data_IF_865075883490
#
_entry.id   IF_865075883490
#
_cell.length_a   1.000
_cell.length_b   1.000
_cell.length_c   1.000
_cell.angle_alpha   90.00
_cell.angle_beta   90.00
_cell.angle_gamma   90.00
#
_symmetry.space_group_name_H-M   'P 1'
#
loop_
_entity.id
_entity.type
_entity.pdbx_description
1 polymer ?
#
# COMPACT_ATOMS: atom_id res chain seq x y z
N UNK A 1 -5.18 -29.18 0.33
CA UNK A 1 -5.87 -28.85 -0.58
C UNK A 1 -5.92 -26.77 0.28
N UNK A 2 -5.90 -26.17 -0.17
CA UNK A 2 -6.11 -24.23 -0.19
C UNK A 2 -7.38 -24.44 0.15
N UNK A 3 -7.67 -23.25 1.24
CA UNK A 3 -9.17 -22.09 1.50
C UNK A 3 -8.81 -21.06 0.51
N UNK A 4 -9.57 -21.60 -0.43
CA UNK A 4 -9.23 -20.30 -1.45
C UNK A 4 -10.62 -19.46 -1.47
N UNK A 5 -11.26 -19.42 0.34
CA UNK A 5 -11.80 -18.40 0.37
C UNK A 5 -11.92 -17.58 1.32
N UNK A 6 -11.40 -18.32 2.20
CA UNK A 6 -11.19 -17.75 3.89
C UNK A 6 -9.36 -17.96 3.51
N UNK A 7 -8.29 -17.99 2.81
CA UNK A 7 -7.31 -17.99 2.83
C UNK A 7 -6.81 -18.47 1.34
N UNK A 8 -6.98 -17.45 0.50
CA UNK A 8 -6.22 -17.57 -1.12
C UNK A 8 -4.61 -17.46 -0.88
N UNK A 9 -4.46 -18.39 -1.85
CA UNK A 9 -3.04 -18.86 -2.07
C UNK A 9 -2.18 -17.68 -1.76
N UNK A 10 -2.78 -16.42 -3.00
CA UNK A 10 -1.98 -15.40 -3.10
C UNK A 10 -1.98 -14.14 -2.09
N UNK A 11 -2.42 -14.96 -1.12
CA UNK A 11 -2.44 -14.00 0.43
C UNK A 11 -2.05 -14.98 1.30
N UNK A 12 -1.14 -16.27 1.22
CA UNK A 12 -0.37 -17.04 1.87
C UNK A 12 1.17 -16.72 1.79
N UNK A 13 1.53 -15.99 0.50
CA UNK A 13 2.88 -15.59 0.44
C UNK A 13 3.57 -15.24 1.19
N UNK A 14 2.84 -14.52 2.50
CA UNK A 14 3.78 -13.87 3.66
C UNK A 14 3.54 -14.91 4.79
N UNK A 15 4.67 -14.59 5.81
CA UNK A 15 4.44 -15.53 6.87
C UNK A 15 3.25 -14.09 8.12
N UNK A 16 2.75 -13.25 7.67
CA UNK A 16 1.72 -12.86 8.18
C UNK A 16 1.07 -12.11 7.34
N UNK A 17 -0.84 -12.94 7.35
CA UNK A 17 -1.90 -12.40 6.45
C UNK A 17 -1.91 -11.26 6.27
N UNK A 18 -2.36 -11.05 5.22
CA UNK A 18 -2.42 -9.64 4.67
C UNK A 18 -3.32 -8.64 5.95
N UNK A 19 -4.38 -9.57 5.28
CA UNK A 19 -5.93 -8.88 6.18
C UNK A 19 -5.90 -8.19 7.70
N UNK A 20 -4.51 -8.81 8.35
CA UNK A 20 -4.13 -8.13 9.80
C UNK A 20 -3.44 -7.24 9.31
N UNK A 21 -2.84 -6.47 8.79
CA UNK A 21 -2.53 -5.36 7.84
C UNK A 21 -3.31 -4.41 7.68
N UNK A 22 -4.60 -4.77 6.61
CA UNK A 22 -5.35 -4.05 5.90
C UNK A 22 -6.59 -3.71 7.24
N UNK A 23 -6.91 -4.22 7.74
CA UNK A 23 -8.09 -4.51 8.61
C UNK A 23 -7.82 -3.33 10.08
N UNK A 24 -7.23 -3.31 10.01
CA UNK A 24 -6.53 -1.68 10.77
C UNK A 24 -6.94 -0.36 10.29
N UNK A 25 -6.27 -0.37 9.04
CA UNK A 25 -6.38 1.17 8.25
C UNK A 25 -7.86 1.32 7.73
N UNK A 26 -7.71 2.16 6.97
CA UNK A 26 -8.79 2.82 6.10
C UNK A 26 -9.36 1.73 5.24
N UNK A 27 -10.09 1.92 4.12
CA UNK A 27 -10.47 1.28 3.31
C UNK A 27 -9.47 1.75 1.82
N UNK A 28 -9.11 3.22 1.91
CA UNK A 28 -8.55 3.61 0.91
C UNK A 28 -6.69 2.76 1.13
N UNK A 29 -6.30 3.23 2.47
CA UNK A 29 -4.81 3.15 2.54
C UNK A 29 -4.80 1.28 2.77
N UNK A 30 -5.85 0.74 3.04
CA UNK A 30 -5.75 -1.30 3.09
C UNK A 30 -5.68 -1.71 1.59
N UNK A 31 -6.40 -0.68 1.10
CA UNK A 31 -6.47 -1.30 -0.50
C UNK A 31 -4.86 -1.32 -1.21
N UNK A 32 -4.23 0.40 -0.81
CA UNK A 32 -2.67 0.36 -1.19
C UNK A 32 -1.80 -0.67 -0.60
N UNK A 33 -2.16 -0.68 0.10
CA UNK A 33 -1.17 -2.22 1.51
C UNK A 33 -1.20 -3.27 0.70
N UNK A 34 -2.77 -4.21 0.45
CA UNK A 34 -3.36 -4.88 -0.42
C UNK A 34 -2.57 -5.54 -1.56
N UNK A 35 -2.70 -4.34 -2.42
CA UNK A 35 -2.19 -4.33 -4.00
C UNK A 35 -0.62 -4.22 -3.84
N UNK A 36 -0.35 -3.43 -3.16
CA UNK A 36 1.66 -3.43 -2.94
C UNK A 36 2.03 -4.50 -2.32
N UNK A 37 1.45 -5.20 -1.55
CA UNK A 37 1.79 -7.08 -0.91
C UNK A 37 1.68 -7.83 -2.22
N UNK A 38 0.51 -7.73 -2.66
CA UNK A 38 0.18 -8.70 -3.90
C UNK A 38 0.90 -8.20 -5.15
N UNK A 39 1.96 -7.50 -5.63
CA UNK A 39 1.82 -7.60 -6.79
C UNK A 39 2.99 -8.48 -7.20
N UNK A 40 3.06 -9.24 -8.22
CA UNK A 40 3.95 -9.89 -8.56
C UNK A 40 3.78 -11.12 -7.92
N UNK A 41 2.71 -11.20 -6.77
CA UNK A 41 2.87 -12.46 -6.19
C UNK A 41 1.73 -13.16 -6.93
N UNK A 42 0.50 -12.54 -6.64
CA UNK A 42 -0.66 -13.37 -7.23
C UNK A 42 -0.85 -13.46 -9.60
N UNK A 43 -1.55 -14.76 -9.48
CA UNK A 43 -1.51 -15.32 -11.04
C UNK A 43 -2.11 -14.48 -11.46
N UNK A 44 -2.27 -14.32 -12.90
CA UNK A 44 -3.25 -13.65 -13.62
C UNK A 44 -3.33 -12.13 -13.43
N UNK A 45 -2.92 -11.73 -12.62
CA UNK A 45 -2.29 -10.16 -12.70
C UNK A 45 -0.65 -9.57 -12.55
N UNK A 46 -0.50 -8.61 -13.53
CA UNK A 46 0.41 -8.12 -13.50
C UNK A 46 1.17 -7.57 -12.71
N UNK A 47 2.49 -7.16 -12.43
CA UNK A 47 2.93 -6.42 -11.38
C UNK A 47 2.63 -4.80 -11.69
N UNK A 48 2.52 -4.42 -12.34
CA UNK A 48 2.26 -3.05 -12.83
C UNK A 48 0.65 -2.94 -12.90
N UNK A 49 0.00 -4.13 -13.07
CA UNK A 49 -1.45 -3.29 -13.00
C UNK A 49 -1.66 -3.15 -11.25
N UNK A 50 -1.11 -4.10 -10.91
CA UNK A 50 -1.47 -3.99 -8.77
C UNK A 50 -0.67 -2.76 -8.68
N UNK A 51 0.32 -2.45 -8.82
CA UNK A 51 0.85 -1.17 -8.62
C UNK A 51 0.13 -0.08 -9.17
N UNK A 52 -0.17 0.08 -10.04
CA UNK A 52 -1.23 1.22 -10.78
C UNK A 52 -2.51 1.48 -9.82
N UNK A 53 -3.36 -0.11 -9.44
CA UNK A 53 -4.07 0.32 -8.36
C UNK A 53 -3.85 1.06 -6.85
N UNK A 54 -2.39 0.10 -6.74
CA UNK A 54 -1.68 1.13 -5.14
C UNK A 54 -1.82 2.91 -5.58
N UNK A 55 -1.51 2.99 -6.53
CA UNK A 55 -1.11 4.14 -6.53
C UNK A 55 -2.55 4.80 -7.08
N UNK A 56 -3.47 4.16 -7.47
CA UNK A 56 -4.74 4.77 -7.50
C UNK A 56 -5.19 5.38 -6.20
N UNK A 57 -5.26 4.18 -4.87
CA UNK A 57 -6.12 4.53 -4.02
C UNK A 57 -5.10 5.57 -3.19
N UNK A 58 -3.86 4.88 -3.35
CA UNK A 58 -2.45 6.05 -2.57
C UNK A 58 -2.83 7.98 -2.92
N UNK A 59 -3.08 8.07 -4.32
CA UNK A 59 -3.65 9.25 -4.77
C UNK A 59 -4.90 9.69 -4.22
N UNK A 60 -5.71 8.79 -4.48
CA UNK A 60 -7.38 9.04 -3.71
C UNK A 60 -7.11 9.75 -2.03
N UNK A 61 -6.50 8.74 -1.81
CA UNK A 61 -6.34 9.28 -0.16
C UNK A 61 -5.65 10.74 0.18
N UNK A 62 -4.56 10.90 -0.88
CA UNK A 62 -4.11 12.33 -0.70
C UNK A 62 -4.77 13.23 -1.32
N UNK A 63 -5.88 12.94 -2.44
CA UNK A 63 -6.31 13.99 -2.78
C UNK A 63 -7.51 14.55 -1.88
N UNK A 64 -8.55 13.57 -1.14
CA UNK A 64 -9.09 13.59 -0.13
C UNK A 64 -8.84 14.43 0.87
N UNK A 65 -7.73 14.81 1.56
CA UNK A 65 -7.24 15.45 2.76
C UNK A 65 -6.73 16.99 1.64
N UNK A 66 -6.55 16.68 0.59
CA UNK A 66 -6.21 17.98 0.15
C UNK A 66 -7.08 19.35 -0.42
N UNK A 67 -8.34 18.10 -0.32
CA UNK A 67 -9.68 19.15 -0.40
C UNK A 67 -10.16 19.79 1.01
N UNK A 68 -9.67 19.58 2.07
CA UNK A 68 -9.75 19.93 3.41
C UNK A 68 -8.41 20.63 3.49
N UNK A 69 -7.47 20.56 3.30
CA UNK A 69 -6.54 20.78 4.27
C UNK A 69 -5.49 21.06 3.01
N UNK A 70 -4.23 20.45 2.92
CA UNK A 70 -3.72 20.58 1.77
C UNK A 70 -2.73 19.37 0.73
N UNK A 71 -2.09 19.39 -0.19
CA UNK A 71 -1.40 18.39 -0.98
C UNK A 71 -0.93 18.13 0.11
N UNK A 72 0.15 18.99 0.69
CA UNK A 72 1.49 18.41 1.76
C UNK A 72 0.69 17.73 3.17
N UNK A 73 -0.61 17.90 3.37
CA UNK A 73 -0.96 17.50 4.46
C UNK A 73 -1.25 15.84 3.94
N UNK A 74 -1.90 16.01 2.83
CA UNK A 74 -2.20 14.41 2.39
C UNK A 74 -0.86 13.01 1.96
N UNK A 75 0.58 13.84 1.76
CA UNK A 75 1.56 13.35 1.45
C UNK A 75 1.82 12.82 3.08
N UNK A 76 2.01 13.50 3.96
CA UNK A 76 2.39 13.55 5.17
C UNK A 76 1.42 12.48 5.86
N UNK A 77 0.14 12.50 5.67
CA UNK A 77 -0.77 11.42 6.21
C UNK A 77 -0.26 10.06 5.20
N UNK A 78 -0.13 10.23 4.34
CA UNK A 78 0.23 8.84 3.55
C UNK A 78 1.28 8.44 4.04
N UNK A 79 2.63 9.11 4.12
CA UNK A 79 4.18 8.67 4.64
C UNK A 79 3.38 7.94 6.27
N UNK A 80 2.67 8.69 6.95
CA UNK A 80 2.13 8.18 8.26
C UNK A 80 2.02 6.93 8.29
N UNK A 81 1.02 6.73 7.57
CA UNK A 81 0.63 5.10 7.27
C UNK A 81 1.24 4.56 6.86
N UNK A 82 1.90 4.53 6.26
CA UNK A 82 2.81 3.85 5.40
C UNK A 82 4.14 3.24 6.01
N UNK A 83 5.08 4.04 7.36
CA UNK A 83 5.53 3.90 8.49
C UNK A 83 4.69 3.08 9.39
N UNK A 84 3.36 3.12 9.72
CA UNK A 84 2.83 2.45 10.79
C UNK A 84 2.96 0.98 10.12
N UNK A 85 2.17 0.90 8.97
CA UNK A 85 1.97 -0.24 8.09
C UNK A 85 3.44 -1.34 8.76
N UNK A 86 4.73 -0.59 7.96
CA UNK A 86 5.93 -1.39 8.23
C UNK A 86 6.54 -1.35 9.90
N UNK A 87 6.03 -0.70 10.67
CA UNK A 87 6.25 -0.72 11.69
C UNK A 87 5.72 -1.96 12.46
N UNK A 88 4.25 -1.73 12.52
CA UNK A 88 3.51 -2.93 12.63
C UNK A 88 3.96 -4.35 12.41
N UNK A 89 4.51 -4.71 11.02
CA UNK A 89 5.44 -6.01 10.71
C UNK A 89 6.49 -6.22 11.32
N UNK A 90 7.50 -4.99 11.97
CA UNK A 90 8.22 -5.14 12.72
C UNK A 90 8.38 -5.82 13.97
N UNK A 91 6.94 -5.37 14.63
CA UNK A 91 6.95 -5.59 16.34
C UNK A 91 6.16 -6.91 15.81
N UNK A 92 6.04 -7.43 15.03
CA UNK A 92 5.33 -9.00 14.96
C UNK A 92 6.54 -10.07 15.70
N UNK A 93 5.83 -10.99 16.18
CA UNK A 93 6.44 -12.68 16.68
C UNK A 93 7.06 -12.95 15.24
N UNK A 94 6.53 -13.19 14.57
CA UNK A 94 7.31 -13.91 13.25
C UNK A 94 8.26 -12.81 12.78
N UNK A 95 8.99 -14.09 11.82
CA UNK A 95 10.12 -13.16 11.28
C UNK A 95 9.83 -12.16 10.03
N UNK A 96 9.15 -11.21 10.01
CA UNK A 96 8.50 -10.22 8.51
C UNK A 96 9.97 -9.69 8.13
N UNK A 97 10.98 -9.94 8.20
CA UNK A 97 12.06 -9.78 7.36
C UNK A 97 11.99 -8.92 5.62
N UNK A 98 11.93 -9.69 5.37
CA UNK A 98 11.25 -10.00 4.05
C UNK A 98 10.05 -9.37 3.19
N UNK A 99 9.16 -9.89 4.01
CA UNK A 99 7.97 -9.24 4.41
C UNK A 99 8.00 -7.77 4.04
N UNK A 100 8.62 -7.03 5.37
CA UNK A 100 8.96 -5.36 5.49
C UNK A 100 9.75 -4.69 4.39
N UNK A 101 10.78 -5.33 3.81
CA UNK A 101 11.61 -4.80 3.08
C UNK A 101 10.67 -4.80 1.37
N UNK A 102 9.62 -6.00 1.62
CA UNK A 102 9.14 -5.97 0.15
C UNK A 102 8.21 -4.41 0.42
N UNK A 103 7.34 -4.62 1.31
CA UNK A 103 6.63 -3.50 1.61
C UNK A 103 6.77 -2.10 1.53
N UNK A 104 8.08 -1.62 1.95
CA UNK A 104 8.53 -0.78 2.45
C UNK A 104 8.69 -0.31 0.71
N UNK A 105 9.70 -0.93 0.37
CA UNK A 105 10.23 -0.65 -1.18
C UNK A 105 8.64 -0.37 -1.86
N UNK A 106 7.74 -0.90 -1.95
CA UNK A 106 6.66 -0.83 -3.02
C UNK A 106 5.92 0.61 -2.14
N UNK A 107 5.73 0.65 -0.81
CA UNK A 107 5.32 2.22 -0.17
C UNK A 107 5.96 3.15 -1.24
N UNK A 108 7.13 3.05 -0.87
CA UNK A 108 8.48 4.00 -1.52
C UNK A 108 8.45 4.67 -3.02
N UNK A 109 7.78 3.62 -3.29
CA UNK A 109 7.77 3.53 -5.01
C UNK A 109 6.53 4.14 -5.10
N UNK A 110 4.96 3.74 -4.49
CA UNK A 110 4.09 4.55 -4.45
C UNK A 110 3.57 6.10 -4.50
N UNK A 111 4.53 5.84 -3.20
CA UNK A 111 4.62 7.09 -2.64
C UNK A 111 5.25 8.58 -3.98
N UNK A 112 6.34 8.18 -4.29
CA UNK A 112 7.13 8.58 -5.32
C UNK A 112 6.58 8.98 -6.50
N UNK A 113 5.39 8.00 -6.80
CA UNK A 113 4.58 8.51 -8.25
C UNK A 113 3.74 9.12 -7.89
N UNK A 114 3.29 8.94 -6.59
CA UNK A 114 1.80 10.35 -6.50
C UNK A 114 2.50 11.74 -6.13
N UNK A 115 4.15 11.95 -5.58
CA UNK A 115 4.52 12.70 -5.15
C UNK A 115 4.74 13.51 -6.33
N UNK A 116 5.36 12.76 -7.48
CA UNK A 116 5.70 13.22 -8.66
C UNK A 116 4.35 13.60 -9.68
N UNK A 117 3.32 13.26 -9.37
CA UNK A 117 2.24 13.28 -10.04
C UNK A 117 1.49 14.71 -9.36
N UNK A 118 1.72 14.63 -8.23
CA UNK A 118 1.05 15.69 -7.59
C UNK A 118 2.08 17.61 -8.05
N UNK A 119 3.61 17.20 -8.21
CA UNK A 119 4.53 18.18 -8.57
C UNK A 119 4.02 18.19 -10.03
N UNK A 120 3.88 17.48 -11.11
CA UNK A 120 3.39 17.95 -12.65
C UNK A 120 2.39 18.16 -12.81
N UNK A 121 1.03 17.99 -12.05
CA UNK A 121 0.02 18.94 -11.77
C UNK A 121 0.14 20.10 -11.56
N UNK A 122 1.29 20.57 -10.23
CA UNK A 122 1.30 22.05 -10.00
C UNK A 122 1.54 22.33 -11.04
N UNK A 123 3.04 22.19 -11.65
CA UNK A 123 3.77 22.87 -12.39
C UNK A 123 2.84 22.95 -14.16
N UNK A 124 2.36 22.46 -14.14
CA UNK A 124 1.24 22.84 -15.27
C UNK A 124 -0.19 24.14 -15.27
N UNK A 125 0.17 24.22 -13.99
CA UNK A 125 -0.88 25.30 -13.72
C UNK A 125 -0.52 26.18 -13.69
#
# INVERSE_FOLDING_TARGET
>A
MSDNVNHPDHYTRWPVEVIYLTERESFLIGNVIKYALRAGVKDGATYGEDMAKARWYARRHVDNIAARDSWQAGLDSLQTHFADAAAYLTARQEDTTEMCAYLRDQLAAIYDQVEKELCEAWDAT
#
